data_IF_670549541312
#
_entry.id   IF_670549541312
#
_cell.length_a   1.000
_cell.length_b   1.000
_cell.length_c   1.000
_cell.angle_alpha   90.00
_cell.angle_beta   90.00
_cell.angle_gamma   90.00
#
_symmetry.space_group_name_H-M   'P 1'
#
loop_
_entity.id
_entity.type
_entity.pdbx_description
1 polymer ?
#
# COMPACT_ATOMS: atom_id res chain seq x y z
N UNK A 1 -27.45 13.37 1.04
CA UNK A 1 -26.22 14.49 1.00
C UNK A 1 -25.19 13.87 2.33
N UNK A 2 -23.86 13.45 1.74
CA UNK A 2 -23.50 12.88 3.02
C UNK A 2 -22.45 13.50 3.64
N UNK A 3 -21.84 13.35 4.63
CA UNK A 3 -21.12 13.96 5.33
C UNK A 3 -19.85 13.77 5.35
N UNK A 4 -19.49 14.93 4.24
CA UNK A 4 -17.76 14.72 3.72
C UNK A 4 -16.59 14.73 4.89
N UNK A 5 -16.24 13.19 4.95
CA UNK A 5 -14.64 13.38 5.60
C UNK A 5 -13.40 14.24 5.56
N UNK A 6 -13.46 15.13 6.71
CA UNK A 6 -11.81 15.75 6.57
C UNK A 6 -10.77 15.70 7.20
N UNK A 7 -9.77 14.99 6.77
CA UNK A 7 -8.67 15.09 7.25
C UNK A 7 -8.21 16.60 7.63
N UNK A 8 -7.75 17.11 8.53
CA UNK A 8 -6.88 18.28 8.89
C UNK A 8 -5.76 18.57 9.19
N UNK A 9 -4.43 18.78 8.30
CA UNK A 9 -3.28 19.29 9.10
C UNK A 9 -3.54 20.81 9.06
N UNK A 10 -3.33 21.42 10.64
CA UNK A 10 -3.68 22.70 10.91
C UNK A 10 -2.44 23.03 11.84
N UNK A 11 -1.20 23.39 11.30
CA UNK A 11 -0.26 24.75 12.42
C UNK A 11 -0.77 25.84 12.53
N UNK A 12 -0.80 26.24 14.11
CA UNK A 12 -1.17 27.70 14.54
C UNK A 12 -0.41 27.78 15.48
N UNK A 13 -0.34 28.93 15.55
CA UNK A 13 0.36 29.63 16.58
C UNK A 13 -0.04 30.25 17.93
N UNK A 14 0.46 30.44 19.31
CA UNK A 14 0.38 30.72 20.39
C UNK A 14 -0.20 32.08 20.37
N UNK A 15 -1.20 32.53 20.75
CA UNK A 15 -1.14 33.74 21.66
C UNK A 15 -1.21 33.45 22.89
N UNK A 16 -0.23 33.61 23.83
CA UNK A 16 -0.14 33.43 25.07
C UNK A 16 -1.17 33.72 26.10
N UNK A 17 -1.87 33.32 26.54
CA UNK A 17 -2.47 33.89 28.43
C UNK A 17 -2.90 32.70 29.11
N UNK A 18 -2.23 33.42 29.99
CA UNK A 18 -2.38 32.42 31.70
C UNK A 18 -4.34 32.51 32.24
N UNK A 19 -4.89 31.14 32.06
CA UNK A 19 -5.85 31.25 32.69
C UNK A 19 -5.70 29.58 33.38
N UNK A 20 -5.88 29.48 34.58
CA UNK A 20 -5.74 28.50 34.98
C UNK A 20 -7.10 27.69 35.23
N UNK A 21 -8.58 27.31 34.47
CA UNK A 21 -9.11 26.33 34.37
C UNK A 21 -9.00 25.16 35.16
N UNK A 22 -9.47 25.20 36.25
CA UNK A 22 -9.51 24.33 36.99
C UNK A 22 -10.39 23.01 36.41
N UNK A 23 -10.24 22.54 35.74
CA UNK A 23 -11.40 21.42 34.89
C UNK A 23 -11.70 20.50 35.45
N UNK A 24 -12.74 19.70 36.04
CA UNK A 24 -13.35 18.22 36.32
C UNK A 24 -13.10 17.01 35.84
N UNK A 25 -11.19 16.71 36.02
CA UNK A 25 -10.94 15.74 35.19
C UNK A 25 -11.34 14.39 35.33
N UNK A 26 -12.11 14.18 36.00
CA UNK A 26 -12.73 12.22 36.93
C UNK A 26 -13.55 12.28 35.62
N UNK A 27 -14.21 13.10 34.37
CA UNK A 27 -14.97 13.22 33.71
C UNK A 27 -13.99 12.86 32.42
N UNK A 28 -12.86 12.23 32.21
CA UNK A 28 -12.68 11.41 30.96
C UNK A 28 -11.69 10.38 31.73
N UNK A 29 -11.54 8.94 30.90
CA UNK A 29 -10.86 8.15 31.15
C UNK A 29 -9.76 8.38 31.17
N UNK A 30 -8.90 8.98 30.68
CA UNK A 30 -7.02 9.70 30.95
C UNK A 30 -7.40 9.76 32.11
N UNK A 31 -7.75 10.52 32.69
CA UNK A 31 -7.07 11.42 33.99
C UNK A 31 -8.33 10.93 34.90
N UNK A 32 -9.09 9.89 35.02
CA UNK A 32 -9.54 9.57 36.60
C UNK A 32 -8.69 9.14 37.57
N UNK A 33 -8.98 10.30 38.36
CA UNK A 33 -7.94 11.04 39.57
C UNK A 33 -7.68 9.31 40.71
N UNK A 34 -8.31 7.89 39.67
CA UNK A 34 -8.28 6.86 41.17
C UNK A 34 -7.51 5.73 41.33
N UNK A 35 -6.02 6.23 41.73
CA UNK A 35 -4.64 5.79 41.29
C UNK A 35 -4.62 5.51 39.72
N UNK A 36 -2.98 5.50 39.67
CA UNK A 36 -1.94 5.60 38.33
C UNK A 36 -2.79 5.56 36.82
N UNK A 37 -2.62 6.65 36.29
CA UNK A 37 -3.34 7.17 35.31
C UNK A 37 -2.85 5.87 34.02
N UNK A 38 -3.15 4.94 32.90
CA UNK A 38 -3.46 3.93 31.86
C UNK A 38 -1.56 4.44 31.66
N UNK A 39 -1.18 5.50 30.79
CA UNK A 39 -0.63 6.16 30.14
C UNK A 39 0.52 6.56 30.94
N UNK A 40 0.54 6.78 32.33
CA UNK A 40 1.53 7.43 33.49
C UNK A 40 1.96 9.24 32.81
N UNK A 41 3.03 9.09 33.10
CA UNK A 41 3.31 10.57 32.95
C UNK A 41 3.83 10.87 31.09
N UNK A 42 3.19 12.03 30.94
CA UNK A 42 2.70 12.07 29.39
C UNK A 42 3.21 13.27 28.80
N UNK A 43 3.94 13.71 28.30
CA UNK A 43 4.33 14.89 27.18
C UNK A 43 3.13 15.24 26.38
N UNK A 44 2.24 16.09 26.73
CA UNK A 44 0.98 16.17 25.48
C UNK A 44 2.11 16.97 24.76
N UNK A 45 2.14 18.24 24.70
CA UNK A 45 3.54 18.70 23.59
C UNK A 45 3.82 17.96 22.80
N UNK A 46 4.69 17.15 23.55
CA UNK A 46 5.53 16.17 22.41
C UNK A 46 4.42 15.82 21.31
N UNK A 47 3.59 14.82 22.22
CA UNK A 47 2.45 13.98 21.23
C UNK A 47 1.84 14.75 19.90
N UNK A 48 1.40 15.85 20.53
CA UNK A 48 0.69 16.87 19.59
C UNK A 48 1.63 17.61 18.20
N UNK A 49 2.66 17.48 18.67
CA UNK A 49 4.14 17.77 17.74
C UNK A 49 4.31 16.46 16.56
N UNK A 50 4.56 15.24 17.50
CA UNK A 50 5.18 14.09 17.37
C UNK A 50 5.15 12.91 16.90
N UNK A 51 3.54 12.53 17.41
CA UNK A 51 2.64 11.66 17.22
C UNK A 51 2.70 11.39 15.13
N UNK A 52 3.29 10.03 14.58
CA UNK A 52 2.79 9.84 13.11
C UNK A 52 1.39 9.48 13.07
N UNK A 53 0.61 9.28 14.13
CA UNK A 53 -1.02 9.40 13.93
C UNK A 53 -1.65 10.32 14.89
N UNK A 54 -2.49 11.38 14.15
CA UNK A 54 -3.64 11.50 15.56
C UNK A 54 -4.83 11.37 15.19
N UNK A 55 -5.86 10.80 15.64
CA UNK A 55 -7.13 10.83 15.86
C UNK A 55 -7.65 11.43 17.17
N UNK A 56 -8.85 12.43 16.19
CA UNK A 56 -9.87 13.18 17.15
C UNK A 56 -11.64 12.73 16.77
N UNK A 57 -12.17 12.49 17.83
CA UNK A 57 -13.19 11.91 17.37
C UNK A 57 -14.14 13.46 17.75
N UNK A 58 -15.15 13.92 16.95
CA UNK A 58 -16.00 15.44 17.38
C UNK A 58 -17.66 14.65 17.33
N UNK A 59 -18.41 15.32 18.09
CA UNK A 59 -19.70 15.42 17.42
C UNK A 59 -20.38 16.25 16.43
N UNK A 60 -21.71 15.96 16.05
CA UNK A 60 -22.75 17.21 15.23
C UNK A 60 -22.22 18.09 15.90
N UNK A 61 -21.91 19.09 16.72
CA UNK A 61 -21.66 20.29 17.07
C UNK A 61 -19.82 20.37 16.89
N UNK A 62 -19.43 19.93 16.40
CA UNK A 62 -18.08 20.31 16.50
C UNK A 62 -17.27 20.31 17.73
N UNK A 63 -17.70 19.94 19.05
CA UNK A 63 -17.78 19.54 20.15
C UNK A 63 -16.26 18.19 19.96
N UNK A 64 -15.41 18.38 20.92
CA UNK A 64 -14.70 17.07 20.53
C UNK A 64 -14.58 16.35 21.91
N UNK A 65 -15.34 14.93 21.93
CA UNK A 65 -15.63 13.70 22.52
C UNK A 65 -14.30 12.67 23.02
N UNK A 66 -13.28 13.15 21.90
CA UNK A 66 -12.18 12.09 22.15
C UNK A 66 -10.73 12.12 21.23
N UNK A 67 -9.94 12.18 21.97
CA UNK A 67 -8.37 11.91 21.17
C UNK A 67 -7.23 11.30 20.90
N UNK A 68 -6.92 10.47 20.28
CA UNK A 68 -5.46 9.59 20.96
C UNK A 68 -4.67 10.21 19.79
N UNK A 69 -3.54 9.52 20.51
CA UNK A 69 -2.23 9.83 19.48
C UNK A 69 -1.19 8.73 19.59
N UNK A 70 -0.62 8.41 18.41
CA UNK A 70 0.05 6.78 18.13
C UNK A 70 1.29 7.67 17.85
N UNK A 71 2.17 6.32 18.26
CA UNK A 71 3.21 6.57 17.98
C UNK A 71 4.24 5.37 16.95
N UNK A 72 5.41 5.29 16.12
CA UNK A 72 5.92 4.07 15.63
C UNK A 72 6.81 3.42 17.02
N UNK A 73 6.44 3.37 18.40
CA UNK A 73 8.14 3.19 19.34
C UNK A 73 6.90 2.86 20.18
N UNK A 74 7.42 2.16 21.33
CA UNK A 74 6.25 1.38 22.77
C UNK A 74 6.46 2.70 23.17
N UNK A 75 5.75 2.87 24.82
CA UNK A 75 5.93 4.09 25.84
C UNK A 75 6.38 2.89 26.94
N UNK A 76 7.89 2.47 26.29
CA UNK A 76 8.47 1.81 27.88
C UNK A 76 10.10 2.26 27.61
N UNK A 77 10.02 2.90 29.16
CA UNK A 77 11.56 3.84 29.13
C UNK A 77 12.71 2.92 29.48
N UNK A 78 12.29 0.96 28.91
CA UNK A 78 13.44 0.63 29.16
C UNK A 78 13.79 0.00 28.22
N UNK A 79 13.25 0.47 26.77
CA UNK A 79 13.05 -0.11 25.35
C UNK A 79 13.41 1.08 24.44
N UNK A 80 14.39 0.62 23.17
CA UNK A 80 15.29 1.60 22.12
C UNK A 80 13.87 1.55 21.55
N UNK A 81 14.23 2.88 20.89
CA UNK A 81 12.70 3.39 20.23
C UNK A 81 12.76 2.80 18.65
N UNK A 82 14.16 3.05 18.39
CA UNK A 82 14.17 2.13 16.70
C UNK A 82 14.31 0.78 16.68
N UNK A 83 14.08 0.31 18.11
CA UNK A 83 14.72 -1.13 17.89
C UNK A 83 13.78 -2.26 19.11
N UNK A 84 12.86 -1.96 19.13
CA UNK A 84 11.72 -2.50 19.67
C UNK A 84 11.65 -3.57 19.16
N UNK A 85 11.73 -4.06 18.08
CA UNK A 85 11.14 -5.13 17.70
C UNK A 85 11.08 -7.06 18.30
N UNK A 86 12.74 -6.59 18.39
CA UNK A 86 13.54 -7.64 19.12
C UNK A 86 12.75 -8.45 20.44
N UNK A 87 12.71 -6.59 20.87
CA UNK A 87 12.17 -6.99 22.17
C UNK A 87 10.45 -7.47 22.14
N UNK A 88 9.70 -7.27 21.47
CA UNK A 88 8.37 -7.47 21.20
C UNK A 88 7.72 -8.79 20.62
N UNK A 89 9.09 -9.58 19.81
CA UNK A 89 9.25 -11.06 19.14
C UNK A 89 9.25 -11.78 20.61
N UNK A 90 9.62 -11.18 21.30
CA UNK A 90 9.62 -12.12 22.99
C UNK A 90 8.48 -12.49 23.39
N UNK A 91 7.27 -11.69 22.92
CA UNK A 91 5.88 -12.21 23.65
C UNK A 91 5.20 -12.34 22.32
N UNK A 92 5.72 -14.28 21.91
CA UNK A 92 5.14 -15.30 21.23
C UNK A 92 4.19 -14.75 20.12
N UNK A 93 2.90 -13.89 19.87
CA UNK A 93 1.94 -13.71 19.02
C UNK A 93 2.30 -13.02 18.12
N UNK A 94 3.66 -12.11 18.97
CA UNK A 94 3.66 -10.65 18.23
C UNK A 94 4.76 -10.91 17.08
N UNK A 95 5.46 -12.10 16.70
CA UNK A 95 6.38 -12.38 15.44
C UNK A 95 5.86 -11.95 14.40
N UNK A 96 4.86 -11.33 14.17
CA UNK A 96 4.37 -10.78 12.52
C UNK A 96 4.14 -9.41 13.25
N UNK A 97 4.91 -8.51 13.92
CA UNK A 97 4.48 -7.76 14.65
C UNK A 97 5.48 -6.59 14.11
N UNK A 98 5.73 -6.08 12.71
CA UNK A 98 6.94 -5.25 12.57
C UNK A 98 6.63 -3.90 12.65
N UNK A 99 8.28 -2.98 11.90
CA UNK A 99 7.85 -1.44 12.05
C UNK A 99 6.91 -0.82 11.32
N UNK A 100 6.74 -1.47 10.14
CA UNK A 100 6.04 -1.31 9.12
C UNK A 100 4.26 -1.15 9.26
N UNK A 101 3.86 -2.65 10.11
CA UNK A 101 2.54 -2.80 10.13
C UNK A 101 1.85 -2.72 11.69
N UNK A 102 2.69 -2.12 12.13
CA UNK A 102 2.78 -1.70 13.90
C UNK A 102 2.37 -0.06 14.64
N UNK A 103 1.56 -0.08 15.63
CA UNK A 103 1.62 1.26 16.08
C UNK A 103 1.18 1.31 16.82
N UNK A 104 1.56 1.34 18.28
CA UNK A 104 1.71 1.58 19.89
C UNK A 104 0.88 2.95 20.12
N UNK A 105 -0.43 3.30 20.87
CA UNK A 105 -0.84 4.02 21.72
C UNK A 105 -0.41 4.69 23.11
N UNK A 106 0.09 5.69 22.48
CA UNK A 106 0.72 6.31 23.66
C UNK A 106 -0.45 7.46 24.41
N UNK A 107 -1.36 7.88 24.04
CA UNK A 107 -2.73 8.72 24.63
C UNK A 107 -3.93 8.16 24.10
N UNK A 108 -4.72 8.10 24.89
CA UNK A 108 -6.26 7.62 24.74
C UNK A 108 -7.04 8.62 25.61
N UNK A 109 -7.82 9.71 25.27
CA UNK A 109 -8.91 10.59 25.98
C UNK A 109 -10.05 10.48 25.44
N UNK A 110 -11.41 10.54 26.40
CA UNK A 110 -12.63 9.96 25.52
C UNK A 110 -12.74 10.66 27.13
N UNK A 111 -14.40 11.75 27.00
CA UNK A 111 -15.57 11.84 27.54
C UNK A 111 -16.02 10.39 28.36
N UNK A 112 -15.90 10.03 29.75
CA UNK A 112 -16.31 8.75 30.16
C UNK A 112 -17.47 8.34 29.76
N UNK A 113 -18.63 9.13 29.76
CA UNK A 113 -20.07 8.31 29.29
C UNK A 113 -20.13 7.86 28.06
N UNK A 114 -19.29 7.91 26.95
CA UNK A 114 -19.57 7.60 25.37
C UNK A 114 -17.90 6.95 25.31
N UNK A 115 -17.04 6.89 26.01
CA UNK A 115 -15.56 6.29 25.94
C UNK A 115 -15.90 5.63 24.90
N UNK A 116 -16.09 4.30 25.56
CA UNK A 116 -16.18 2.47 24.80
C UNK A 116 -16.73 3.01 22.95
N UNK A 117 -17.87 3.64 22.55
CA UNK A 117 -17.85 4.05 21.25
C UNK A 117 -16.40 4.83 20.79
N UNK A 118 -15.84 5.84 21.06
CA UNK A 118 -15.14 6.54 20.84
C UNK A 118 -13.72 5.87 20.73
N UNK A 119 -13.48 4.90 21.64
CA UNK A 119 -11.94 4.18 21.35
C UNK A 119 -12.68 3.38 20.30
N UNK A 120 -13.42 2.72 20.63
CA UNK A 120 -13.58 1.68 19.26
C UNK A 120 -13.78 2.58 17.65
N UNK A 121 -14.33 3.72 18.01
CA UNK A 121 -14.33 4.59 16.50
C UNK A 121 -13.20 5.19 16.34
N UNK A 122 -11.92 5.25 17.40
CA UNK A 122 -10.40 5.73 16.90
C UNK A 122 -9.80 4.59 16.33
N UNK A 123 -9.97 3.03 17.04
CA UNK A 123 -9.49 1.78 16.63
C UNK A 123 -9.70 2.08 15.14
N UNK A 124 -10.85 1.72 14.42
CA UNK A 124 -11.18 1.67 13.41
C UNK A 124 -11.29 2.65 12.65
N UNK A 125 -11.01 4.24 12.94
CA UNK A 125 -10.63 4.93 11.89
C UNK A 125 -9.03 5.27 11.68
N UNK A 126 -8.08 4.50 13.19
CA UNK A 126 -6.54 4.40 12.57
C UNK A 126 -6.26 3.05 11.02
N UNK A 127 -6.95 1.82 11.65
CA UNK A 127 -7.01 1.15 10.53
C UNK A 127 -7.68 1.31 9.17
N UNK A 128 -8.59 2.05 9.25
CA UNK A 128 -8.97 2.70 8.03
C UNK A 128 -7.86 3.56 6.93
N UNK A 129 -6.73 4.45 8.27
CA UNK A 129 -6.13 5.42 7.58
C UNK A 129 -4.97 4.97 7.47
N UNK A 130 -4.65 3.41 7.74
CA UNK A 130 -3.43 3.15 7.55
C UNK A 130 -3.53 1.76 6.69
N UNK A 131 -3.22 0.98 5.67
CA UNK A 131 -3.84 0.23 4.71
C UNK A 131 -2.97 -1.11 5.47
N UNK A 132 -1.74 -1.15 5.43
CA UNK A 132 -0.44 -1.66 5.95
C UNK A 132 -0.47 -1.91 7.94
N UNK A 133 -1.01 -1.16 8.14
CA UNK A 133 -1.36 -1.49 9.41
C UNK A 133 -2.24 -2.75 9.89
N UNK A 134 -1.16 -3.53 10.42
CA UNK A 134 -2.21 -4.76 11.28
C UNK A 134 -2.77 -5.22 12.14
N UNK A 135 -1.53 -4.27 13.39
CA UNK A 135 -1.65 -4.07 15.01
C UNK A 135 -1.72 -3.03 15.68
N UNK A 136 -2.36 -2.43 16.50
CA UNK A 136 -1.98 -1.15 17.43
C UNK A 136 -2.05 -2.16 18.73
N UNK A 137 -0.68 -1.73 19.38
CA UNK A 137 -0.67 -2.41 20.70
C UNK A 137 -0.60 -1.16 22.10
N UNK A 138 -0.96 -1.51 22.84
CA UNK A 138 -1.21 -0.76 24.34
C UNK A 138 -0.41 -1.30 25.29
N UNK A 139 0.89 -0.54 25.64
CA UNK A 139 1.46 -0.76 26.92
C UNK A 139 1.74 -0.30 27.83
N UNK A 140 0.80 -0.75 29.08
CA UNK A 140 1.03 0.09 30.40
C UNK A 140 1.84 -0.50 31.90
N UNK A 141 1.91 0.05 32.56
CA UNK A 141 3.03 -0.26 33.83
C UNK A 141 1.82 -1.31 34.37
N UNK A 142 2.81 -2.79 34.80
CA UNK A 142 2.23 -3.70 35.89
C UNK A 142 1.82 -3.34 36.91
N UNK A 143 0.60 -3.62 37.05
CA UNK A 143 -0.53 -3.48 38.53
C UNK A 143 -1.29 -2.54 37.87
N UNK A 144 -1.05 -1.80 36.84
CA UNK A 144 -2.44 -0.69 36.41
C UNK A 144 -3.41 -1.50 35.80
N UNK A 145 -4.80 -1.05 36.04
CA UNK A 145 -6.08 -1.63 35.35
C UNK A 145 -5.72 -0.49 34.00
N UNK A 146 -6.39 -1.79 33.14
CA UNK A 146 -7.22 -0.75 31.44
C UNK A 146 -8.73 -0.51 32.02
N UNK A 147 -8.97 0.95 31.55
CA UNK A 147 -10.16 1.00 31.82
C UNK A 147 -11.62 0.12 30.46
N UNK A 148 -12.65 0.15 31.69
CA UNK A 148 -13.37 -1.19 30.75
C UNK A 148 -13.68 -0.67 28.83
N UNK A 149 -13.73 0.53 28.54
CA UNK A 149 -13.64 1.16 27.28
C UNK A 149 -12.80 1.00 26.28
N UNK A 150 -11.40 0.51 26.98
CA UNK A 150 -9.88 -0.06 26.49
C UNK A 150 -9.88 -1.41 26.68
N UNK A 151 -9.96 -2.30 27.58
CA UNK A 151 -10.12 -3.37 28.28
C UNK A 151 -10.64 -4.71 26.74
N UNK A 152 -11.82 -3.86 26.30
CA UNK A 152 -12.97 -4.80 25.66
C UNK A 152 -12.34 -4.49 24.51
N UNK A 153 -11.21 -3.71 23.75
CA UNK A 153 -10.43 -3.69 22.13
C UNK A 153 -9.19 -4.40 22.18
N UNK A 154 -8.27 -4.58 22.80
CA UNK A 154 -7.29 -4.83 23.38
C UNK A 154 -6.97 -6.52 23.98
N UNK A 155 -6.67 -7.30 23.79
CA UNK A 155 -6.64 -8.82 24.11
C UNK A 155 -5.00 -8.70 24.64
N UNK A 156 -4.73 -9.18 25.96
CA UNK A 156 -3.88 -9.60 26.90
C UNK A 156 -2.88 -10.13 25.75
N UNK A 157 -1.54 -9.54 25.65
CA UNK A 157 -0.12 -10.61 25.19
C UNK A 157 0.13 -11.65 26.42
N UNK A 158 0.58 -12.86 25.93
CA UNK A 158 0.88 -13.70 27.15
C UNK A 158 2.53 -12.98 27.01
N UNK A 159 2.58 -12.97 28.65
CA UNK A 159 3.54 -12.85 29.80
C UNK A 159 4.74 -13.85 29.28
N UNK A 160 5.77 -13.39 28.39
CA UNK A 160 6.41 -14.50 28.74
C UNK A 160 7.54 -13.81 29.70
N UNK A 161 7.75 -14.70 30.98
CA UNK A 161 8.51 -14.88 32.30
C UNK A 161 9.72 -14.25 32.17
N UNK A 162 10.85 -14.04 31.40
CA UNK A 162 12.12 -13.77 31.07
C UNK A 162 12.58 -12.58 30.66
N UNK A 163 11.97 -10.97 30.11
CA UNK A 163 12.55 -9.76 30.37
C UNK A 163 12.42 -9.15 31.48
N UNK A 164 13.83 -9.52 32.02
CA UNK A 164 14.12 -8.99 33.22
C UNK A 164 14.29 -7.01 33.30
N UNK A 165 14.15 -6.37 33.98
CA UNK A 165 14.28 -4.78 33.86
C UNK A 165 12.47 -4.44 33.57
N UNK A 166 12.03 -4.98 32.56
CA UNK A 166 11.20 -4.50 31.82
C UNK A 166 9.77 -4.34 32.90
N UNK A 167 8.93 -3.52 33.47
CA UNK A 167 8.01 -3.27 34.10
C UNK A 167 6.16 -3.10 33.95
N UNK A 168 6.23 -3.20 32.34
CA UNK A 168 5.36 -3.23 31.76
C UNK A 168 4.18 -4.10 31.46
N UNK A 169 3.15 -4.36 31.22
CA UNK A 169 1.97 -5.01 30.37
C UNK A 169 1.70 -4.77 29.23
N UNK A 170 2.11 -5.88 27.81
CA UNK A 170 1.36 -5.05 26.69
C UNK A 170 -0.08 -5.69 26.38
N UNK A 171 -0.94 -5.49 25.41
CA UNK A 171 -2.14 -5.34 24.84
C UNK A 171 -2.18 -4.85 23.54
N UNK A 172 -2.85 -6.12 22.83
CA UNK A 172 -2.77 -5.80 21.04
C UNK A 172 -4.35 -6.01 20.44
N UNK A 173 -4.49 -5.38 19.59
CA UNK A 173 -5.44 -5.20 19.09
C UNK A 173 -5.33 -5.40 17.50
N UNK A 174 -5.82 -6.11 16.58
CA UNK A 174 -5.76 -6.49 15.59
C UNK A 174 -6.82 -5.98 14.58
N UNK A 175 -5.96 -5.72 13.57
CA UNK A 175 -6.87 -4.81 12.02
C UNK A 175 -8.18 -5.77 11.90
N UNK A 176 -7.99 -6.96 11.33
CA UNK A 176 -9.24 -8.18 11.29
C UNK A 176 -10.49 -7.87 12.06
N UNK A 177 -10.55 -7.71 13.40
CA UNK A 177 -11.45 -7.47 14.20
C UNK A 177 -12.60 -6.28 13.98
N UNK A 178 -11.57 -5.45 13.29
CA UNK A 178 -12.53 -4.14 13.09
C UNK A 178 -12.67 -4.38 11.49
N UNK A 179 -11.57 -4.63 10.66
CA UNK A 179 -11.82 -4.37 9.41
C UNK A 179 -11.37 -5.60 8.63
N UNK A 180 -12.38 -6.50 8.21
CA UNK A 180 -12.07 -8.04 7.89
C UNK A 180 -11.91 -8.16 6.70
N UNK A 181 -10.85 -9.60 6.21
CA UNK A 181 -10.49 -9.41 5.47
C UNK A 181 -11.72 -10.15 3.81
N UNK A 182 -12.05 -9.22 3.16
CA UNK A 182 -12.92 -9.51 1.80
C UNK A 182 -12.55 -10.94 1.21
N UNK A 183 -13.25 -11.51 0.55
CA UNK A 183 -13.24 -13.04 -0.03
C UNK A 183 -13.20 -12.31 -1.53
N UNK A 184 -12.02 -12.75 -2.11
CA UNK A 184 -12.08 -12.42 -3.54
C UNK A 184 -12.68 -13.57 -4.36
N UNK A 185 -13.04 -13.37 -5.44
CA UNK A 185 -13.12 -14.46 -6.57
C UNK A 185 -13.36 -13.97 -7.59
N UNK A 186 -13.51 -14.91 -8.85
CA UNK A 186 -13.80 -14.49 -10.20
C UNK A 186 -15.20 -13.83 -10.06
N UNK A 187 -15.30 -12.81 -10.93
CA UNK A 187 -16.44 -11.95 -11.18
C UNK A 187 -17.51 -13.22 -12.49
N UNK A 188 -18.73 -12.86 -12.06
CA UNK A 188 -19.94 -13.93 -12.98
C UNK A 188 -20.88 -12.22 -13.56
N UNK A 189 -21.74 -13.12 -14.47
CA UNK A 189 -22.47 -11.86 -14.73
C UNK A 189 -24.03 -11.58 -13.70
N UNK A 190 -24.02 -12.46 -12.97
CA UNK A 190 -24.83 -12.34 -11.64
C UNK A 190 -24.36 -11.16 -10.72
N UNK A 191 -22.97 -10.61 -10.87
CA UNK A 191 -22.69 -9.42 -10.26
C UNK A 191 -22.52 -8.48 -10.54
N UNK A 192 -23.02 -8.55 -11.84
CA UNK A 192 -23.60 -6.59 -12.64
C UNK A 192 -23.73 -6.36 -12.19
N UNK A 193 -25.35 -6.71 -11.28
CA UNK A 193 -26.47 -5.75 -10.97
C UNK A 193 -26.00 -5.18 -9.00
N UNK A 194 -25.09 -5.95 -8.73
CA UNK A 194 -24.50 -5.58 -7.38
C UNK A 194 -23.49 -4.51 -7.74
N UNK A 195 -22.47 -4.29 -8.78
CA UNK A 195 -21.20 -3.70 -9.02
C UNK A 195 -21.60 -2.71 -9.92
N UNK A 196 -22.87 -2.55 -10.24
CA UNK A 196 -23.40 -1.33 -11.28
C UNK A 196 -23.46 -0.30 -10.11
N UNK A 197 -24.23 -0.19 -9.19
CA UNK A 197 -24.26 1.26 -8.59
C UNK A 197 -23.12 1.52 -7.84
N UNK A 198 -22.10 0.06 -7.04
CA UNK A 198 -20.75 1.02 -6.97
C UNK A 198 -19.96 1.76 -7.94
N UNK A 199 -20.08 1.11 -9.33
CA UNK A 199 -19.67 1.99 -10.54
C UNK A 199 -20.25 3.42 -10.70
N UNK A 200 -21.41 3.10 -10.40
CA UNK A 200 -22.20 4.17 -10.29
C UNK A 200 -21.99 5.94 -9.40
N UNK A 201 -21.91 5.37 -8.73
CA UNK A 201 -21.63 6.33 -6.75
C UNK A 201 -19.89 6.76 -7.15
N UNK A 202 -19.24 6.01 -7.78
CA UNK A 202 -17.57 6.62 -7.81
C UNK A 202 -17.48 7.75 -8.78
N UNK A 203 -17.86 7.55 -10.13
CA UNK A 203 -18.12 9.12 -10.52
C UNK A 203 -19.33 8.59 -12.31
N UNK A 204 -19.72 10.14 -12.38
CA UNK A 204 -20.57 10.50 -13.55
C UNK A 204 -19.67 9.72 -14.53
N UNK A 205 -18.79 10.80 -14.79
CA UNK A 205 -17.86 10.48 -15.76
C UNK A 205 -17.61 9.27 -16.47
N UNK A 206 -17.41 8.51 -15.76
CA UNK A 206 -16.83 6.55 -16.28
C UNK A 206 -18.15 6.30 -17.13
N UNK A 207 -19.52 6.19 -16.35
CA UNK A 207 -20.66 5.96 -16.72
C UNK A 207 -20.71 7.04 -18.84
N UNK A 208 -20.34 8.13 -18.65
CA UNK A 208 -20.35 8.99 -19.94
C UNK A 208 -19.35 8.66 -20.45
N UNK A 209 -17.96 8.25 -20.43
CA UNK A 209 -16.42 7.29 -21.08
C UNK A 209 -17.25 5.68 -21.43
N UNK A 210 -17.85 5.06 -20.94
CA UNK A 210 -17.70 3.59 -21.21
C UNK A 210 -19.22 3.23 -21.25
N UNK A 211 -20.50 3.62 -20.87
CA UNK A 211 -21.94 3.48 -21.00
C UNK A 211 -21.99 2.72 -20.10
N UNK A 212 -23.58 2.14 -20.59
CA UNK A 212 -23.83 1.57 -19.49
C UNK A 212 -24.05 -0.36 -19.97
N UNK A 213 -23.30 -0.76 -20.53
CA UNK A 213 -23.34 -2.18 -21.10
C UNK A 213 -21.45 -2.68 -19.97
N UNK A 214 -20.92 -1.50 -20.38
CA UNK A 214 -19.47 -2.21 -19.91
C UNK A 214 -18.77 -2.79 -19.06
N UNK A 215 -19.72 -2.66 -17.97
CA UNK A 215 -19.39 -3.82 -17.02
C UNK A 215 -19.38 -5.86 -17.43
N UNK A 216 -20.96 -5.77 -18.02
CA UNK A 216 -20.88 -6.78 -18.72
C UNK A 216 -19.90 -7.51 -19.77
N UNK A 217 -19.55 -6.63 -20.61
CA UNK A 217 -18.28 -6.63 -21.53
C UNK A 217 -16.89 -7.06 -21.07
N UNK A 218 -16.62 -6.55 -19.64
CA UNK A 218 -15.58 -6.42 -19.20
C UNK A 218 -15.66 -8.20 -18.38
N UNK A 219 -16.94 -8.82 -18.16
CA UNK A 219 -17.35 -9.68 -17.22
C UNK A 219 -17.62 -10.80 -18.50
N UNK A 220 -18.12 -10.77 -19.39
CA UNK A 220 -17.67 -11.70 -20.40
C UNK A 220 -16.75 -11.78 -21.37
N UNK A 221 -15.79 -10.87 -21.87
CA UNK A 221 -14.93 -11.02 -22.30
C UNK A 221 -13.53 -11.32 -21.21
N UNK A 222 -13.75 -12.64 -20.25
CA UNK A 222 -12.61 -13.34 -19.71
C UNK A 222 -11.92 -14.32 -20.54
N UNK A 223 -10.38 -13.73 -20.40
CA UNK A 223 -9.74 -15.16 -20.92
C UNK A 223 -8.76 -15.31 -20.63
N UNK A 224 -7.29 -15.90 -21.41
CA UNK A 224 -5.99 -16.41 -20.94
C UNK A 224 -5.47 -14.80 -20.59
N UNK A 225 -5.83 -13.62 -21.29
CA UNK A 225 -4.77 -12.45 -21.07
C UNK A 225 -5.90 -11.61 -20.04
N UNK A 226 -7.12 -11.18 -20.23
CA UNK A 226 -8.09 -10.47 -19.72
C UNK A 226 -8.99 -11.58 -18.65
N UNK A 227 -8.76 -10.66 -17.18
CA UNK A 227 -9.80 -11.52 -16.15
C UNK A 227 -10.40 -10.29 -15.19
N UNK A 228 -11.91 -10.51 -14.34
CA UNK A 228 -12.36 -9.97 -13.77
C UNK A 228 -12.55 -10.53 -12.68
N UNK A 229 -12.58 -9.86 -11.04
CA UNK A 229 -12.93 -10.68 -10.07
C UNK A 229 -13.84 -9.42 -9.09
N UNK A 230 -14.43 -9.85 -8.46
CA UNK A 230 -15.28 -9.35 -7.07
C UNK A 230 -14.82 -9.49 -5.54
N UNK A 231 -14.57 -8.47 -4.65
CA UNK A 231 -14.89 -8.81 -3.34
C UNK A 231 -15.94 -8.83 -2.72
N UNK A 232 -16.71 -9.58 -2.36
CA UNK A 232 -17.59 -10.40 -1.60
C UNK A 232 -17.97 -10.17 -0.40
N UNK A 233 -19.48 -9.82 0.29
CA UNK A 233 -19.99 -9.48 1.63
C UNK A 233 -21.22 -10.42 1.42
N UNK A 234 -21.34 -11.36 2.48
CA UNK A 234 -22.52 -12.02 2.47
C UNK A 234 -23.27 -12.13 1.12
N UNK A 235 -22.86 -12.75 0.25
CA UNK A 235 -23.34 -13.19 -0.71
C UNK A 235 -23.59 -11.70 -1.74
N UNK A 236 -22.85 -10.87 -1.83
CA UNK A 236 -23.11 -9.81 -2.40
C UNK A 236 -22.29 -9.39 -2.91
N UNK A 237 -21.46 -8.51 -4.09
CA UNK A 237 -20.45 -8.17 -4.22
C UNK A 237 -20.17 -6.44 -3.90
N UNK A 238 -19.32 -6.36 -3.15
CA UNK A 238 -18.99 -4.61 -2.43
C UNK A 238 -17.46 -4.27 -3.60
N UNK A 239 -17.26 -4.89 -4.16
CA UNK A 239 -16.26 -4.20 -5.17
C UNK A 239 -15.62 -5.23 -6.18
N UNK A 240 -15.19 -4.41 -7.33
CA UNK A 240 -15.02 -4.97 -9.07
C UNK A 240 -13.46 -4.54 -9.19
N UNK A 241 -13.13 -5.25 -9.93
CA UNK A 241 -11.37 -5.33 -10.75
C UNK A 241 -11.48 -5.74 -12.15
N UNK A 242 -10.87 -5.43 -13.00
CA UNK A 242 -10.84 -5.89 -14.48
C UNK A 242 -9.10 -5.42 -14.27
N UNK A 243 -8.63 -6.92 -15.19
CA UNK A 243 -7.54 -6.74 -15.30
C UNK A 243 -6.69 -7.37 -16.36
N UNK A 244 -5.82 -6.54 -17.29
CA UNK A 244 -4.99 -7.08 -18.61
C UNK A 244 -4.14 -7.33 -18.50
N UNK A 245 -2.93 -8.87 -19.40
CA UNK A 245 -1.76 -8.82 -18.99
C UNK A 245 -1.07 -8.18 -20.56
N UNK A 246 -1.96 -7.79 -21.31
CA UNK A 246 -1.41 -7.00 -22.77
C UNK A 246 -1.26 -5.99 -22.49
N UNK A 247 0.10 -5.60 -21.48
CA UNK A 247 0.78 -4.23 -21.49
C UNK A 247 1.68 -3.69 -22.41
N UNK A 248 1.57 -2.69 -23.23
CA UNK A 248 2.30 -1.76 -24.03
C UNK A 248 3.74 -1.22 -23.25
N UNK A 249 4.65 -2.89 -22.59
CA UNK A 249 5.93 -2.56 -22.51
C UNK A 249 6.94 -1.53 -23.05
N UNK A 250 6.63 -1.64 -24.01
CA UNK A 250 7.48 -0.43 -24.85
C UNK A 250 7.39 0.79 -24.39
N UNK A 251 6.71 1.13 -24.99
CA UNK A 251 5.91 2.72 -24.49
C UNK A 251 6.16 3.09 -23.22
N UNK A 252 6.14 1.60 -22.25
CA UNK A 252 5.97 2.08 -20.66
C UNK A 252 7.52 2.62 -20.28
N UNK A 253 8.84 2.07 -21.31
CA UNK A 253 10.04 1.97 -21.01
C UNK A 253 10.43 3.36 -21.93
N UNK A 254 9.32 3.95 -22.31
CA UNK A 254 10.24 5.01 -22.87
C UNK A 254 9.73 6.32 -22.33
N UNK A 255 8.56 6.13 -20.98
CA UNK A 255 8.01 6.84 -20.23
C UNK A 255 9.16 7.25 -19.36
N UNK A 256 9.25 5.74 -18.45
CA UNK A 256 9.26 5.76 -16.95
C UNK A 256 11.12 5.02 -16.89
N UNK A 257 11.46 5.10 -15.96
CA UNK A 257 12.64 4.56 -15.45
C UNK A 257 12.26 2.82 -14.62
N UNK A 258 12.13 2.52 -15.65
CA UNK A 258 12.03 0.33 -15.25
C UNK A 258 13.05 0.12 -15.29
N UNK A 259 14.11 0.20 -15.14
CA UNK A 259 15.08 -0.39 -14.80
C UNK A 259 15.68 -1.07 -13.65
N UNK A 260 14.96 -0.78 -12.49
CA UNK A 260 14.84 -1.51 -11.51
C UNK A 260 14.15 -2.86 -11.36
N UNK A 261 13.22 -2.30 -12.45
CA UNK A 261 12.24 -3.67 -12.50
C UNK A 261 11.92 -4.55 -13.79
N UNK A 262 13.38 -4.81 -14.56
CA UNK A 262 14.07 -5.09 -15.66
C UNK A 262 13.04 -4.81 -16.93
N UNK A 263 12.49 -3.77 -16.73
CA UNK A 263 11.64 -2.86 -17.89
C UNK A 263 10.36 -3.42 -17.81
N UNK A 264 9.77 -4.35 -16.58
CA UNK A 264 8.58 -5.14 -16.71
C UNK A 264 8.15 -6.32 -17.63
N UNK A 265 9.65 -6.93 -17.87
CA UNK A 265 10.08 -7.93 -19.11
C UNK A 265 10.44 -9.20 -18.16
N UNK A 266 9.94 -10.61 -18.76
CA UNK A 266 10.35 -11.83 -17.48
C UNK A 266 11.57 -11.66 -18.12
N UNK A 267 12.68 -12.32 -17.14
CA UNK A 267 14.24 -12.91 -17.26
C UNK A 267 14.06 -14.14 -18.19
N UNK A 268 15.33 -14.13 -18.56
CA UNK A 268 15.62 -15.09 -18.99
C UNK A 268 15.26 -15.94 -18.54
N UNK A 269 14.85 -17.51 -19.00
CA UNK A 269 14.48 -18.75 -18.20
C UNK A 269 15.79 -19.67 -18.06
N UNK A 270 16.18 -19.88 -17.26
CA UNK A 270 17.64 -20.43 -16.91
C UNK A 270 17.68 -21.98 -17.28
N UNK A 271 16.55 -22.26 -17.86
CA UNK A 271 16.58 -23.78 -18.46
C UNK A 271 17.33 -24.51 -19.39
N UNK A 272 18.09 -23.42 -20.37
CA UNK A 272 18.73 -23.93 -21.70
C UNK A 272 20.25 -23.69 -21.18
N UNK A 273 21.25 -23.02 -20.27
CA UNK A 273 22.11 -22.87 -20.28
C UNK A 273 23.18 -23.84 -19.70
N UNK A 274 23.61 -25.18 -20.56
CA UNK A 274 24.52 -26.34 -19.99
C UNK A 274 25.99 -25.65 -20.03
N UNK A 275 26.61 -25.79 -19.17
CA UNK A 275 28.14 -25.48 -18.37
C UNK A 275 28.80 -25.29 -19.66
N UNK A 276 29.83 -24.02 -19.88
CA UNK A 276 31.20 -24.01 -19.98
C UNK A 276 31.91 -23.36 -19.29
N UNK A 277 33.04 -24.27 -18.78
CA UNK A 277 33.89 -23.64 -17.41
C UNK A 277 34.65 -22.65 -17.28
N UNK A 278 34.05 -21.97 -16.56
CA UNK A 278 35.18 -20.48 -16.43
C UNK A 278 36.57 -20.93 -16.03
N UNK A 279 37.27 -20.21 -17.16
CA UNK A 279 39.18 -20.18 -17.21
C UNK A 279 39.53 -19.16 -16.63
N UNK A 280 39.48 -19.02 -14.83
CA UNK A 280 40.08 -18.25 -14.09
C UNK A 280 41.74 -17.78 -14.24
N UNK A 281 41.84 -16.76 -14.32
CA UNK A 281 43.36 -16.05 -14.15
C UNK A 281 43.17 -14.37 -13.72
N UNK A 282 44.14 -14.24 -12.38
CA UNK A 282 43.76 -12.93 -11.67
C UNK A 282 44.97 -12.64 -12.05
N UNK A 283 45.25 -11.17 -12.36
CA UNK A 283 45.89 -10.36 -11.62
C UNK A 283 45.71 -8.68 -11.54
N UNK A 284 46.02 -7.92 -10.77
CA UNK A 284 46.00 -6.81 -10.75
C UNK A 284 46.99 -6.07 -11.03
N UNK A 285 47.21 -4.03 -10.62
CA UNK A 285 47.69 -3.28 -11.86
C UNK A 285 49.34 -3.11 -11.71
N UNK A 286 49.34 -2.61 -12.70
CA UNK A 286 50.88 -1.75 -12.96
C UNK A 286 50.57 -1.07 -14.26
N UNK A 287 51.33 0.31 -14.21
CA UNK A 287 51.14 1.71 -14.97
C UNK A 287 52.98 1.60 -14.90
N UNK A 288 53.36 3.34 -16.27
CA UNK A 288 52.94 3.38 -17.46
C UNK A 288 54.39 2.82 -17.85
N UNK A 289 54.08 3.17 -19.23
CA UNK A 289 55.10 4.10 -19.71
C UNK A 289 54.87 4.06 -21.79
N UNK A 290 55.29 5.66 -22.21
CA UNK A 290 55.94 5.89 -23.54
C UNK A 290 55.91 5.08 -24.94
N UNK A 291 56.05 5.55 -25.92
CA UNK A 291 55.83 6.68 -26.70
C UNK A 291 55.48 6.87 -27.90
N UNK A 292 54.99 8.11 -28.30
CA UNK A 292 55.07 8.57 -30.11
C UNK A 292 54.73 7.42 -31.20
N UNK A 293 54.04 7.40 -32.26
CA UNK A 293 54.05 9.17 -33.32
C UNK A 293 53.04 8.58 -33.69
N UNK A 294 52.34 9.02 -35.21
CA UNK A 294 53.22 10.40 -35.77
C UNK A 294 52.11 11.18 -36.90
N UNK A 295 51.40 12.05 -36.31
CA UNK A 295 50.50 13.12 -37.31
C UNK A 295 49.20 12.20 -37.89
N UNK A 296 48.39 13.02 -38.65
CA UNK A 296 47.90 14.44 -38.87
C UNK A 296 46.07 14.40 -39.39
N UNK A 297 45.66 15.63 -38.14
CA UNK A 297 45.66 16.87 -38.33
C UNK A 297 44.84 17.26 -39.40
N UNK A 298 43.75 18.10 -40.13
CA UNK A 298 43.00 18.91 -41.09
C UNK A 298 42.26 18.08 -41.91
N UNK A 299 40.65 18.77 -42.26
CA UNK A 299 40.27 19.63 -41.65
C UNK A 299 38.52 19.48 -41.89
N UNK A 300 37.85 19.75 -41.54
CA UNK A 300 36.42 20.24 -41.67
C UNK A 300 35.53 20.21 -43.05
N UNK A 301 34.24 20.64 -42.52
CA UNK A 301 33.60 21.31 -43.52
C UNK A 301 32.51 20.52 -44.78
N UNK A 302 31.73 20.90 -45.09
CA UNK A 302 30.12 21.89 -44.34
C UNK A 302 28.74 21.29 -45.29
N UNK A 303 27.77 21.63 -44.27
CA UNK A 303 26.31 21.46 -44.87
C UNK A 303 25.42 20.89 -45.78
N UNK A 304 24.13 20.67 -45.44
CA UNK A 304 23.00 21.04 -46.27
C UNK A 304 22.31 20.21 -47.56
N UNK A 305 22.14 19.38 -47.84
CA UNK A 305 20.47 19.45 -48.85
C UNK A 305 19.89 18.25 -48.54
N UNK A 306 18.67 18.42 -47.88
CA UNK A 306 17.25 18.90 -48.46
C UNK A 306 16.61 17.69 -48.97
N UNK A 307 15.06 17.30 -48.64
CA UNK A 307 14.31 16.10 -49.53
C UNK A 307 14.07 16.76 -50.78
N UNK A 308 13.19 15.83 -52.10
CA UNK A 308 12.43 16.07 -52.38
C UNK A 308 11.09 15.02 -52.65
N UNK A 309 10.01 15.42 -52.59
CA UNK A 309 8.86 14.30 -52.69
C UNK A 309 7.84 14.72 -53.77
N UNK A 310 6.97 13.76 -53.50
CA UNK A 310 6.02 13.31 -54.81
C UNK A 310 6.42 13.37 -56.59
N UNK A 311 5.47 12.34 -57.27
CA UNK A 311 3.97 12.06 -57.23
C UNK A 311 3.49 10.94 -58.49
N UNK A 312 2.42 10.67 -57.85
CA UNK A 312 2.06 10.08 -59.11
C UNK A 312 1.53 8.20 -59.42
N UNK A 313 0.89 7.75 -58.63
CA UNK A 313 -0.04 6.85 -59.58
C UNK A 313 0.19 5.60 -60.92
N UNK A 314 -0.44 4.44 -60.33
CA UNK A 314 -1.45 3.44 -60.51
C UNK A 314 -1.00 2.06 -61.29
N UNK A 315 -1.97 1.32 -61.16
CA UNK A 315 -2.44 0.02 -61.59
C UNK A 315 -1.40 -1.49 -62.01
N UNK A 316 -1.78 -2.42 -60.82
CA UNK A 316 -2.12 -3.94 -61.32
C UNK A 316 -1.18 -4.94 -61.37
N UNK A 317 -1.41 -6.05 -61.02
CA UNK A 317 -1.16 -7.27 -61.11
C UNK A 317 0.41 -8.14 -60.24
N UNK A 318 -0.62 -8.90 -59.60
CA UNK A 318 -0.05 -9.87 -58.80
C UNK A 318 1.02 -10.46 -59.34
N UNK A 319 2.30 -10.87 -58.57
CA UNK A 319 3.48 -11.81 -58.35
C UNK A 319 4.12 -11.90 -57.14
N UNK A 320 4.06 -12.38 -56.00
CA UNK A 320 4.82 -12.51 -54.58
C UNK A 320 4.85 -12.74 -53.32
N UNK A 321 4.48 -14.39 -53.87
CA UNK A 321 4.46 -15.70 -52.28
C UNK A 321 6.23 -15.30 -52.14
N UNK A 322 6.88 -14.78 -51.75
CA UNK A 322 7.58 -14.20 -50.26
C UNK A 322 8.10 -13.30 -49.90
N UNK A 323 7.36 -13.13 -48.94
CA UNK A 323 7.93 -12.09 -47.85
C UNK A 323 7.45 -12.35 -46.36
N UNK A 324 7.10 -13.61 -45.93
CA UNK A 324 7.06 -13.76 -44.49
C UNK A 324 8.82 -13.64 -43.69
N UNK A 325 8.79 -11.61 -44.08
CA UNK A 325 10.56 -11.97 -43.60
C UNK A 325 9.82 -11.90 -42.07
N UNK A 326 10.88 -12.79 -41.60
CA UNK A 326 10.69 -13.28 -39.96
C UNK A 326 11.66 -12.08 -39.10
N UNK A 327 10.36 -10.84 -38.61
CA UNK A 327 10.77 -10.21 -37.66
C UNK A 327 10.77 -11.23 -36.19
N UNK A 328 11.41 -12.48 -35.92
CA UNK A 328 11.64 -13.13 -34.65
C UNK A 328 12.41 -11.69 -33.74
N UNK A 329 11.37 -10.70 -33.53
CA UNK A 329 11.69 -9.78 -31.62
C UNK A 329 11.22 -11.08 -31.18
N UNK A 330 12.21 -12.06 -30.61
CA UNK A 330 11.73 -12.60 -28.90
C UNK A 330 11.18 -11.59 -28.44
N UNK A 331 9.78 -11.75 -27.79
CA UNK A 331 9.22 -10.83 -27.38
C UNK A 331 8.98 -11.58 -26.03
N UNK A 332 10.24 -11.31 -25.23
CA UNK A 332 10.12 -11.16 -23.90
C UNK A 332 8.97 -11.11 -22.85
N UNK A 333 8.25 -11.99 -22.72
CA UNK A 333 6.74 -12.16 -22.72
C UNK A 333 6.52 -10.67 -21.22
N UNK A 334 5.67 -9.82 -21.46
CA UNK A 334 5.35 -9.00 -20.37
C UNK A 334 5.35 -9.87 -18.93
N UNK A 335 6.32 -9.46 -17.94
CA UNK A 335 5.40 -9.66 -16.64
C UNK A 335 4.67 -8.58 -15.70
N UNK A 336 4.04 -7.91 -16.53
CA UNK A 336 3.18 -7.15 -15.58
C UNK A 336 1.52 -7.24 -16.53
N UNK A 337 0.62 -6.86 -16.08
CA UNK A 337 -0.80 -6.63 -16.09
C UNK A 337 -1.47 -5.47 -15.36
N UNK A 338 -2.09 -4.66 -16.09
CA UNK A 338 -2.61 -3.58 -15.61
C UNK A 338 -4.47 -3.80 -15.25
N UNK A 339 -4.66 -2.69 -14.49
CA UNK A 339 -6.07 -2.80 -14.40
C UNK A 339 -6.41 -1.37 -15.36
N UNK A 340 -7.64 -1.78 -15.47
CA UNK A 340 -8.71 -1.99 -16.80
C UNK A 340 -10.05 -0.88 -16.33
N UNK A 341 -10.16 -1.83 -15.15
CA UNK A 341 -11.12 -0.77 -14.14
C UNK A 341 -11.10 -1.57 -13.12
N UNK A 342 -11.12 -0.62 -12.02
CA UNK A 342 -11.40 -0.97 -10.70
C UNK A 342 -12.76 0.35 -9.68
N UNK A 343 -13.51 -0.58 -9.08
CA UNK A 343 -14.09 0.04 -8.33
C UNK A 343 -14.61 -0.54 -7.05
N UNK A 344 -15.05 0.05 -5.80
CA UNK A 344 -14.84 -0.46 -4.43
C UNK A 344 -16.43 0.93 -3.53
N UNK A 345 -16.94 -0.43 -2.53
CA UNK A 345 -17.96 0.64 -1.85
C UNK A 345 -16.81 1.30 -0.69
N UNK A 346 -17.12 2.79 -0.43
CA UNK A 346 -16.15 3.49 0.17
C UNK A 346 -16.23 3.09 1.81
N UNK A 347 -17.06 1.80 2.13
CA UNK A 347 -16.68 1.04 3.54
C UNK A 347 -15.85 0.29 3.58
N UNK A 348 -15.16 -0.29 2.40
CA UNK A 348 -14.31 -1.34 2.18
C UNK A 348 -13.23 -1.12 1.40
N UNK A 349 -13.64 0.29 1.33
CA UNK A 349 -11.69 0.91 0.19
C UNK A 349 -10.54 0.69 0.79
N UNK A 350 -10.37 0.29 2.43
CA UNK A 350 -9.18 0.41 3.13
C UNK A 350 -8.72 -1.40 3.43
N UNK A 351 -9.45 -1.92 2.21
CA UNK A 351 -9.08 -3.36 1.56
C UNK A 351 -8.82 -3.38 0.46
N UNK A 352 -9.06 -3.01 -0.27
CA UNK A 352 -8.56 -3.15 -1.99
C UNK A 352 -7.60 -3.72 -2.21
N UNK A 353 -6.23 -3.25 -1.64
CA UNK A 353 -5.06 -3.99 -1.82
C UNK A 353 -5.55 -6.13 -1.67
N UNK A 354 -6.79 -6.43 -0.88
CA UNK A 354 -7.21 -7.56 -0.84
C UNK A 354 -7.03 -8.55 -2.62
N UNK A 355 -7.58 -8.11 -3.18
CA UNK A 355 -7.29 -8.31 -4.62
C UNK A 355 -6.17 -8.60 -5.06
N UNK A 356 -5.07 -8.49 -4.86
CA UNK A 356 -3.96 -8.58 -5.56
C UNK A 356 -3.21 -9.92 -5.13
N UNK A 357 -3.41 -10.43 -3.70
CA UNK A 357 -2.77 -12.03 -3.81
C UNK A 357 -4.06 -12.62 -4.75
N UNK A 358 -5.17 -12.46 -5.23
CA UNK A 358 -6.06 -13.54 -6.23
C UNK A 358 -5.57 -13.15 -7.67
N UNK A 359 -5.21 -12.21 -7.99
CA UNK A 359 -4.72 -11.50 -8.86
C UNK A 359 -2.97 -12.32 -9.30
N UNK A 360 -2.33 -11.71 -8.78
CA UNK A 360 -1.06 -12.10 -8.62
C UNK A 360 -0.90 -14.25 -8.83
N UNK A 361 -1.97 -14.56 -9.00
CA UNK A 361 -2.24 -16.43 -9.15
C UNK A 361 -2.94 -16.13 -10.20
N UNK A 362 -3.61 -15.41 -11.06
CA UNK A 362 -4.20 -15.66 -12.39
C UNK A 362 -2.95 -15.82 -13.21
N UNK A 363 -1.61 -14.51 -13.32
CA UNK A 363 -0.77 -14.83 -14.16
C UNK A 363 0.53 -15.22 -13.13
N UNK A 364 0.36 -16.27 -13.38
CA UNK A 364 1.89 -17.17 -12.88
C UNK A 364 2.84 -16.66 -13.78
N UNK A 365 4.03 -16.67 -12.97
CA UNK A 365 5.28 -16.37 -13.59
C UNK A 365 6.20 -17.57 -13.25
N UNK A 366 7.50 -17.68 -14.08
CA UNK A 366 8.22 -18.71 -13.80
C UNK A 366 9.53 -17.92 -12.78
N UNK A 367 9.91 -19.43 -11.98
CA UNK A 367 9.88 -18.81 -10.45
C UNK A 367 11.36 -17.81 -10.59
N UNK A 368 12.33 -17.26 -11.41
CA UNK A 368 13.09 -16.49 -11.92
C UNK A 368 12.81 -15.01 -11.39
N UNK A 369 11.85 -14.95 -11.92
CA UNK A 369 10.92 -13.58 -12.12
C UNK A 369 9.76 -13.04 -10.88
N UNK A 370 9.43 -11.79 -10.25
CA UNK A 370 8.02 -12.01 -10.01
C UNK A 370 7.14 -10.99 -10.74
N UNK A 371 5.82 -10.92 -10.83
CA UNK A 371 4.79 -10.43 -11.71
C UNK A 371 5.08 -9.02 -10.83
N UNK A 372 5.23 -7.47 -11.87
CA UNK A 372 4.92 -6.62 -11.37
C UNK A 372 3.66 -6.01 -12.26
N UNK A 373 3.08 -5.58 -11.44
CA UNK A 373 1.58 -4.53 -11.37
C UNK A 373 2.16 -3.20 -12.06
N UNK A 374 1.06 -2.96 -13.08
CA UNK A 374 1.30 -1.93 -13.56
C UNK A 374 0.17 -0.70 -13.39
N UNK A 375 0.37 0.05 -13.10
CA UNK A 375 -0.73 1.29 -12.82
C UNK A 375 -1.44 2.31 -13.48
N UNK A 376 -2.69 2.78 -13.49
CA UNK A 376 -3.32 3.42 -13.99
C UNK A 376 -3.68 4.47 -13.37
N UNK A 377 -3.08 5.69 -13.68
CA UNK A 377 -2.87 7.20 -12.70
C UNK A 377 -4.20 7.54 -11.66
N UNK A 378 -5.00 7.34 -12.28
CA UNK A 378 -6.70 7.48 -11.72
C UNK A 378 -6.92 6.91 -10.10
N UNK A 379 -6.38 5.67 -10.30
CA UNK A 379 -7.05 4.68 -8.96
C UNK A 379 -6.59 5.36 -7.79
N UNK A 380 -6.72 6.27 -7.04
CA UNK A 380 -5.71 6.02 -5.91
C UNK A 380 -5.60 4.66 -4.81
N UNK A 381 -6.13 3.96 -4.74
CA UNK A 381 -5.63 3.07 -3.77
C UNK A 381 -5.01 1.85 -4.19
N UNK A 382 -4.10 2.43 -5.52
CA UNK A 382 -2.68 1.30 -6.05
C UNK A 382 -1.71 2.04 -6.44
N UNK A 383 -1.44 3.89 -6.04
CA UNK A 383 -0.41 4.40 -6.32
C UNK A 383 0.65 4.25 -6.71
N UNK A 384 1.00 3.08 -6.67
CA UNK A 384 2.62 2.65 -6.79
C UNK A 384 2.35 1.27 -7.31
N UNK A 385 3.57 1.06 -8.26
CA UNK A 385 3.93 -0.60 -8.46
C UNK A 385 4.46 -1.45 -7.79
N UNK A 386 3.92 -2.42 -7.57
CA UNK A 386 3.90 -3.58 -6.73
C UNK A 386 4.19 -5.18 -6.94
N UNK A 387 4.53 -5.84 -6.28
CA UNK A 387 5.28 -7.23 -6.53
C UNK A 387 4.90 -8.56 -6.14
N UNK A 388 4.83 -9.15 -6.35
CA UNK A 388 4.75 -10.74 -5.15
C UNK A 388 5.37 -10.77 -4.33
N UNK A 389 6.18 -9.94 -3.69
CA UNK A 389 7.03 -10.10 -2.30
C UNK A 389 6.51 -11.29 -0.91
N UNK A 390 6.64 -12.32 -0.85
CA UNK A 390 5.95 -12.91 -0.22
C UNK A 390 6.27 -12.57 1.63
N UNK A 391 6.70 -11.38 1.99
CA UNK A 391 7.51 -11.35 2.81
C UNK A 391 6.15 -10.14 3.21
N UNK A 392 5.41 -9.67 2.67
CA UNK A 392 4.35 -8.75 2.70
C UNK A 392 2.81 -8.84 2.58
N UNK A 393 2.18 -9.45 2.49
CA UNK A 393 0.82 -9.89 2.17
C UNK A 393 0.58 -10.99 3.49
#
# INVERSE_FOLDING_TARGET
>A
MAPGRRVTKTSCGFPGTKAAAQTNNDNYICFRWRKSTMFGRINVTYLLERANLSVTVENEKNEVMAHAALLDYPNVEEIEQNNWEPWLHTYGPSSKCTPLNTLFMHLLVAKSEVAGGCAKEIVRSVFNAIRELHFIILAVRKKVALDPAVSVLFAPMPQFRKVEGVNCSAFICYRKDYVPVLHIRQARIEDHDDVTPIFNEQTDTLRHIYGEYFLAELIEAQDETTHAAVSEVNNAAVGFISVCSEVNVDLLNECYDLRPFHGLRKGPDVESAEQQPETTLSSAPSSPKDNADRKTNVTDNIENAKLPAGDAEDQTTEEAESKKEIISKDSESSNSFCIQLFCIDEKYESRSQDFLPFIFNLYPVSESSEPVFYFNEKIIEFNMLQTKDPDYL
#
